data_IF_240918091386
#
_entry.id   IF_240918091386
#
_cell.length_a   1.000
_cell.length_b   1.000
_cell.length_c   1.000
_cell.angle_alpha   90.00
_cell.angle_beta   90.00
_cell.angle_gamma   90.00
#
_symmetry.space_group_name_H-M   'P 1'
#
loop_
_entity.id
_entity.type
_entity.pdbx_description
1 polymer ?
#
# COMPACT_ATOMS: atom_id res chain seq x y z
N UNK A 1 19.32 -13.11 -31.58
CA UNK A 1 19.41 -13.45 -30.32
C UNK A 1 20.66 -13.28 -29.71
N UNK A 2 20.67 -11.98 -28.48
CA UNK A 2 21.93 -11.48 -27.88
C UNK A 2 21.79 -11.86 -26.77
N UNK A 3 22.98 -12.76 -26.29
CA UNK A 3 22.94 -13.37 -25.05
C UNK A 3 23.11 -12.45 -24.19
N UNK A 4 22.59 -11.91 -22.78
CA UNK A 4 23.33 -10.93 -21.95
C UNK A 4 23.88 -12.17 -20.99
N UNK A 5 25.20 -11.59 -21.55
CA UNK A 5 26.76 -11.34 -20.24
C UNK A 5 26.27 -11.19 -18.66
N UNK A 6 26.18 -11.93 -17.99
CA UNK A 6 26.21 -11.76 -16.24
C UNK A 6 27.54 -10.48 -15.94
N UNK A 7 27.41 -9.70 -14.79
CA UNK A 7 28.32 -9.40 -13.90
C UNK A 7 27.88 -9.62 -12.44
N UNK A 8 28.65 -10.54 -12.61
CA UNK A 8 28.48 -10.99 -10.99
C UNK A 8 29.35 -10.60 -9.52
N UNK A 9 28.71 -9.81 -8.92
CA UNK A 9 29.07 -8.96 -7.88
C UNK A 9 28.20 -9.45 -6.41
N UNK A 10 29.07 -10.24 -5.55
CA UNK A 10 28.17 -10.58 -4.62
C UNK A 10 28.94 -9.85 -3.47
N UNK A 11 28.30 -8.67 -3.04
CA UNK A 11 28.80 -7.73 -1.96
C UNK A 11 28.28 -8.30 -0.58
N UNK A 12 29.97 -9.13 0.24
CA UNK A 12 29.95 -9.12 1.42
C UNK A 12 29.51 -7.94 2.20
N UNK A 13 28.93 -8.32 3.31
CA UNK A 13 29.08 -6.69 4.60
C UNK A 13 29.41 -7.86 5.84
N UNK A 14 29.96 -7.50 6.45
CA UNK A 14 30.04 -8.25 7.58
C UNK A 14 29.11 -7.36 8.96
N UNK A 15 28.56 -8.52 9.64
CA UNK A 15 27.90 -7.90 10.53
C UNK A 15 28.56 -8.03 11.73
N UNK A 16 28.45 -7.20 12.97
CA UNK A 16 29.29 -7.28 14.25
C UNK A 16 29.09 -8.28 15.20
N UNK A 17 28.15 -9.06 14.37
CA UNK A 17 28.19 -10.60 15.62
C UNK A 17 28.19 -11.84 14.73
N UNK A 18 29.17 -12.05 14.22
CA UNK A 18 29.63 -13.20 13.04
C UNK A 18 29.12 -14.02 12.32
N UNK A 19 27.35 -13.45 12.19
CA UNK A 19 26.59 -14.06 11.56
C UNK A 19 26.45 -12.98 10.09
N UNK A 20 26.79 -14.30 8.51
CA UNK A 20 26.67 -13.89 7.97
C UNK A 20 25.08 -13.96 7.26
N UNK A 21 24.14 -12.88 7.62
CA UNK A 21 22.82 -12.62 7.31
C UNK A 21 23.19 -12.47 5.54
N UNK A 22 22.11 -13.66 4.79
CA UNK A 22 22.12 -13.73 3.48
C UNK A 22 21.03 -12.57 3.03
N UNK A 23 21.09 -11.67 2.56
CA UNK A 23 20.52 -10.23 2.22
C UNK A 23 20.35 -10.91 1.31
N UNK A 24 18.38 -11.89 0.90
CA UNK A 24 18.16 -12.03 -0.57
C UNK A 24 17.97 -10.59 -1.29
N UNK A 25 18.69 -10.74 -2.14
CA UNK A 25 18.52 -9.77 -3.49
C UNK A 25 17.55 -9.67 -4.33
N UNK A 26 16.60 -9.68 -4.51
CA UNK A 26 15.51 -9.36 -5.66
C UNK A 26 15.59 -10.47 -6.65
N UNK A 27 17.20 -11.26 -7.52
CA UNK A 27 17.23 -12.00 -8.40
C UNK A 27 17.22 -13.52 -7.04
N UNK A 28 17.43 -13.43 -6.36
CA UNK A 28 17.88 -14.57 -5.01
C UNK A 28 16.49 -14.71 -4.87
N UNK A 29 15.56 -13.79 -4.69
CA UNK A 29 13.91 -14.13 -4.46
C UNK A 29 13.31 -15.23 -5.43
N UNK A 30 13.49 -14.68 -6.70
CA UNK A 30 13.25 -15.38 -7.75
C UNK A 30 13.89 -17.48 -7.78
N UNK A 31 14.76 -17.58 -7.01
CA UNK A 31 15.33 -18.77 -7.20
C UNK A 31 14.64 -19.40 -6.27
N UNK A 32 14.12 -18.82 -4.80
CA UNK A 32 13.28 -19.22 -3.51
C UNK A 32 11.61 -19.44 -3.67
N UNK A 33 11.41 -19.14 -4.42
CA UNK A 33 10.03 -19.15 -4.86
C UNK A 33 9.43 -20.35 -5.99
N UNK A 34 8.32 -21.48 -5.69
CA UNK A 34 7.61 -22.48 -6.81
C UNK A 34 7.24 -21.42 -7.79
N UNK A 35 6.94 -21.62 -8.90
CA UNK A 35 6.86 -21.28 -10.45
C UNK A 35 4.92 -21.20 -9.50
N UNK A 36 4.42 -21.92 -8.91
CA UNK A 36 2.99 -21.75 -8.68
C UNK A 36 2.45 -20.72 -8.40
N UNK A 37 3.48 -20.64 -7.01
CA UNK A 37 3.62 -19.20 -6.17
C UNK A 37 3.93 -17.88 -7.21
N UNK A 38 4.80 -17.75 -7.68
CA UNK A 38 4.97 -16.51 -8.59
C UNK A 38 4.00 -16.43 -9.57
N UNK A 39 3.57 -17.59 -10.18
CA UNK A 39 2.17 -17.45 -10.64
C UNK A 39 0.87 -16.44 -9.80
N UNK A 40 0.72 -17.00 -8.65
CA UNK A 40 -0.27 -16.71 -7.71
C UNK A 40 0.08 -15.19 -7.05
N UNK A 41 0.92 -14.78 -6.78
CA UNK A 41 1.55 -13.49 -6.52
C UNK A 41 1.34 -12.36 -7.54
N UNK A 42 1.80 -13.19 -9.04
CA UNK A 42 1.65 -12.02 -10.16
C UNK A 42 0.03 -11.47 -10.24
N UNK A 43 -0.74 -13.07 -10.84
CA UNK A 43 -2.34 -12.67 -10.34
C UNK A 43 -2.55 -11.65 -9.32
N UNK A 44 -2.29 -11.69 -8.58
CA UNK A 44 -2.85 -11.21 -7.24
C UNK A 44 -2.50 -9.42 -7.66
N UNK A 45 -0.67 -9.65 -7.60
CA UNK A 45 -0.32 -8.12 -7.99
C UNK A 45 -1.14 -7.69 -9.41
N UNK A 46 -1.22 -8.28 -10.36
CA UNK A 46 -2.38 -7.26 -11.24
C UNK A 46 -3.35 -6.59 -10.59
N UNK A 47 -4.16 -7.28 -9.92
CA UNK A 47 -5.40 -6.68 -9.53
C UNK A 47 -5.01 -5.38 -9.00
N UNK A 48 -3.61 -4.83 -8.30
CA UNK A 48 -3.45 -3.66 -7.93
C UNK A 48 -2.89 -3.22 -8.98
N UNK A 49 -2.22 -3.44 -10.16
CA UNK A 49 -1.81 -3.08 -11.58
C UNK A 49 -2.89 -2.44 -12.12
N UNK A 50 -4.47 -2.93 -12.06
CA UNK A 50 -5.65 -2.38 -12.51
C UNK A 50 -6.24 -1.65 -11.58
N UNK A 51 -6.40 -2.01 -10.66
CA UNK A 51 -7.11 -1.00 -9.59
C UNK A 51 -6.42 0.62 -9.75
N UNK A 52 -4.65 0.95 -9.57
CA UNK A 52 -4.26 2.15 -9.60
C UNK A 52 -4.42 2.38 -11.31
N UNK A 53 -4.50 1.68 -11.84
CA UNK A 53 -4.53 1.94 -13.81
C UNK A 53 -5.63 2.79 -13.78
N UNK A 54 -6.74 2.06 -13.11
CA UNK A 54 -8.22 2.56 -13.93
C UNK A 54 -8.63 3.39 -12.65
N UNK A 55 -8.11 3.95 -11.10
CA UNK A 55 -9.06 4.82 -10.77
C UNK A 55 -8.25 6.19 -10.86
N UNK A 56 -9.46 7.41 -11.49
CA UNK A 56 -9.13 8.94 -12.13
C UNK A 56 -8.29 9.32 -10.56
N UNK A 57 -7.47 10.39 -10.74
CA UNK A 57 -6.99 11.21 -10.38
C UNK A 57 -7.52 12.42 -9.51
N UNK A 58 -7.81 12.89 -8.90
CA UNK A 58 -8.84 13.32 -7.37
C UNK A 58 -8.14 14.64 -7.51
N UNK A 59 -8.37 16.20 -8.27
CA UNK A 59 -7.98 17.38 -7.65
C UNK A 59 -8.64 17.67 -6.26
N UNK A 60 -7.87 18.34 -5.39
CA UNK A 60 -9.01 18.89 -4.26
C UNK A 60 -8.57 20.52 -4.41
N UNK A 61 -10.06 21.22 -4.69
CA UNK A 61 -9.62 22.43 -4.72
C UNK A 61 -10.77 22.91 -3.77
N UNK A 62 -9.94 23.52 -2.79
CA UNK A 62 -11.10 24.10 -1.27
C UNK A 62 -11.83 22.88 -1.33
N UNK A 63 -13.31 23.48 -1.21
CA UNK A 63 -14.24 22.28 -0.95
C UNK A 63 -14.59 21.72 -2.13
N UNK A 64 -14.43 21.51 -3.52
CA UNK A 64 -14.50 20.96 -4.83
C UNK A 64 -13.46 20.12 -5.13
N UNK A 65 -14.08 19.01 -5.45
CA UNK A 65 -13.40 17.41 -5.69
C UNK A 65 -13.75 17.88 -7.36
N UNK A 66 -12.50 17.67 -8.43
CA UNK A 66 -12.58 17.34 -9.34
C UNK A 66 -12.27 16.21 -9.58
N UNK A 67 -12.62 15.44 -10.46
CA UNK A 67 -11.95 13.93 -10.94
C UNK A 67 -11.64 14.46 -12.31
N UNK A 68 -10.51 13.93 -12.65
CA UNK A 68 -9.67 14.55 -13.76
C UNK A 68 -9.27 12.84 -14.89
N UNK A 69 -8.82 12.80 -16.17
CA UNK A 69 -8.83 11.75 -16.90
C UNK A 69 -7.39 11.64 -16.63
N UNK A 70 -6.73 11.94 -15.78
CA UNK A 70 -5.60 11.34 -15.27
C UNK A 70 -5.40 9.95 -14.58
N UNK A 71 -4.36 9.08 -14.94
CA UNK A 71 -4.53 7.84 -14.13
C UNK A 71 -3.09 7.69 -13.50
N UNK A 72 -3.28 7.01 -12.21
CA UNK A 72 -1.88 6.79 -12.22
C UNK A 72 -1.02 5.67 -12.94
N UNK A 73 0.39 5.27 -13.40
CA UNK A 73 0.92 3.98 -13.71
C UNK A 73 0.91 2.96 -12.45
N UNK A 74 -0.04 1.84 -12.52
CA UNK A 74 -0.16 0.94 -11.54
C UNK A 74 0.82 0.25 -11.62
N UNK A 75 1.78 -0.15 -12.89
CA UNK A 75 2.42 -1.30 -13.36
C UNK A 75 3.86 -0.51 -12.51
N UNK A 76 4.13 0.90 -12.68
CA UNK A 76 4.91 2.12 -12.23
C UNK A 76 5.43 1.83 -10.68
N UNK A 77 4.03 1.36 -10.43
CA UNK A 77 3.62 1.82 -8.46
C UNK A 77 3.38 0.41 -7.79
N UNK A 78 3.87 -0.56 -8.68
CA UNK A 78 3.26 -1.45 -8.37
C UNK A 78 3.99 -2.38 -7.16
N UNK A 79 5.40 -1.77 -6.46
CA UNK A 79 5.91 -2.34 -5.42
C UNK A 79 5.78 -1.53 -4.39
N UNK A 80 5.16 -0.33 -4.40
CA UNK A 80 5.15 0.57 -3.55
C UNK A 80 3.82 0.50 -3.00
N UNK A 81 2.76 -0.06 -4.03
CA UNK A 81 1.56 0.14 -3.80
C UNK A 81 1.10 -1.56 -2.83
N UNK A 82 1.85 -1.98 -2.87
CA UNK A 82 1.82 -3.30 -2.16
C UNK A 82 2.44 -3.74 -0.86
N UNK A 83 3.37 -2.64 -0.74
CA UNK A 83 3.93 -2.24 0.78
C UNK A 83 3.33 -1.70 1.51
N UNK A 84 2.31 -0.55 0.73
CA UNK A 84 1.27 0.21 1.67
C UNK A 84 0.21 -0.38 1.85
N UNK A 85 -0.24 -1.25 1.28
CA UNK A 85 -1.33 -2.45 1.39
C UNK A 85 -0.77 -3.56 2.90
N UNK A 86 0.16 -4.17 2.44
CA UNK A 86 0.80 -5.29 3.36
C UNK A 86 1.17 -4.88 4.99
N UNK A 87 1.73 -3.10 4.57
CA UNK A 87 2.54 -2.82 6.42
C UNK A 87 1.18 -2.58 7.04
N UNK A 88 -0.32 -1.54 5.99
CA UNK A 88 -1.32 -1.42 7.22
C UNK A 88 -1.97 -2.19 7.37
N UNK A 89 -1.90 -3.80 6.69
CA UNK A 89 -2.82 -4.87 7.23
C UNK A 89 -1.78 -5.64 8.42
N UNK A 90 -0.17 -5.51 8.28
CA UNK A 90 0.31 -6.22 9.32
C UNK A 90 0.55 -5.51 10.71
N UNK A 91 0.45 -3.74 10.66
CA UNK A 91 0.00 -2.99 11.99
C UNK A 91 -1.31 -3.37 12.24
N UNK A 92 -2.14 -3.76 11.81
CA UNK A 92 -3.89 -3.62 12.20
C UNK A 92 -3.65 -4.79 12.74
N UNK A 93 -2.61 -6.00 12.59
CA UNK A 93 -3.11 -7.48 13.11
C UNK A 93 -1.90 -6.91 14.18
N UNK A 94 -1.00 -6.60 13.97
CA UNK A 94 0.16 -5.93 15.38
C UNK A 94 -0.83 -5.47 16.44
N UNK A 95 -1.19 -4.67 15.98
CA UNK A 95 -2.28 -3.23 16.79
C UNK A 95 -3.28 -4.46 17.85
N UNK A 96 -4.23 -5.05 16.67
CA UNK A 96 -4.80 -6.19 17.67
C UNK A 96 -4.25 -6.96 18.46
N UNK A 97 -3.61 -7.97 18.15
CA UNK A 97 -2.45 -8.26 18.68
C UNK A 97 -2.44 -8.18 20.45
N UNK A 98 -1.83 -6.40 19.92
CA UNK A 98 -1.52 -5.99 21.42
C UNK A 98 -2.42 -5.95 22.33
N UNK A 99 -3.65 -5.43 21.84
CA UNK A 99 -5.07 -5.05 22.41
C UNK A 99 -5.57 -6.46 23.09
N UNK A 100 -5.42 -7.77 22.78
CA UNK A 100 -5.64 -8.96 23.23
C UNK A 100 -4.68 -9.51 24.35
N UNK A 101 -3.47 -8.70 24.17
CA UNK A 101 -2.36 -9.58 25.17
C UNK A 101 -2.21 -8.36 26.80
N UNK A 102 -2.91 -7.20 26.36
CA UNK A 102 -2.26 -6.32 27.14
C UNK A 102 -3.46 -5.03 27.38
N UNK A 103 -4.80 -6.11 26.67
CA UNK A 103 -6.09 -4.94 27.44
C UNK A 103 -6.42 -3.52 26.17
N UNK A 104 -7.55 -3.06 26.33
CA UNK A 104 -7.81 -1.82 25.65
C UNK A 104 -7.01 -0.70 26.17
N UNK A 105 -6.37 0.09 24.73
CA UNK A 105 -5.99 1.17 25.12
C UNK A 105 -7.15 2.40 25.47
N UNK A 106 -7.00 3.38 26.44
CA UNK A 106 -7.66 4.47 26.31
C UNK A 106 -7.40 5.32 25.28
N UNK A 107 -8.96 5.56 24.76
CA UNK A 107 -8.83 6.49 23.68
C UNK A 107 -8.40 8.27 23.89
N UNK A 108 -7.63 8.53 22.91
CA UNK A 108 -7.53 10.08 22.68
C UNK A 108 -8.59 10.85 22.74
N UNK A 109 -8.04 11.80 24.42
CA UNK A 109 -9.50 12.99 24.85
C UNK A 109 -9.46 13.46 23.43
N UNK A 110 -8.99 14.21 22.51
CA UNK A 110 -9.41 14.79 21.28
C UNK A 110 -10.11 13.61 19.97
N UNK A 111 -10.47 12.57 20.27
CA UNK A 111 -10.79 11.39 19.39
C UNK A 111 -12.01 10.23 19.68
N UNK A 112 -13.05 10.98 21.09
CA UNK A 112 -13.90 10.68 21.71
C UNK A 112 -15.25 9.98 20.90
N UNK A 113 -15.06 10.36 20.36
CA UNK A 113 -16.26 10.57 18.87
C UNK A 113 -16.34 8.71 17.71
N UNK A 114 -14.71 8.78 18.29
CA UNK A 114 -14.17 7.69 17.47
C UNK A 114 -13.81 6.08 17.92
N UNK A 115 -14.13 5.19 17.72
CA UNK A 115 -13.17 3.59 18.19
C UNK A 115 -11.42 3.69 18.28
N UNK A 116 -11.18 2.76 18.56
CA UNK A 116 -9.60 3.00 18.72
C UNK A 116 -9.29 2.27 17.30
N UNK A 117 -10.13 1.69 16.83
CA UNK A 117 -9.69 1.12 15.34
C UNK A 117 -9.88 1.80 14.29
N UNK A 118 -11.22 2.91 14.44
CA UNK A 118 -10.70 3.87 13.96
C UNK A 118 -10.01 4.90 13.53
N UNK A 119 -9.54 5.30 14.89
CA UNK A 119 -8.41 5.97 15.56
C UNK A 119 -7.53 5.32 14.50
N UNK A 120 -6.82 4.09 14.98
CA UNK A 120 -5.76 3.01 13.79
C UNK A 120 -5.90 4.08 12.12
N UNK A 121 -7.35 3.54 11.66
CA UNK A 121 -7.24 3.81 10.54
C UNK A 121 -6.95 5.87 10.03
N UNK A 122 -7.81 6.61 11.00
CA UNK A 122 -7.85 7.86 10.77
C UNK A 122 -5.90 8.45 10.98
N UNK A 123 -5.69 7.60 12.22
CA UNK A 123 -3.76 8.00 12.23
C UNK A 123 -3.30 7.59 11.43
N UNK A 124 -3.38 6.11 9.95
CA UNK A 124 -2.76 6.04 8.92
C UNK A 124 -2.76 7.44 7.67
N UNK A 125 -4.32 7.79 8.20
CA UNK A 125 -4.67 8.57 6.70
C UNK A 125 -4.04 9.64 7.37
N UNK A 126 -4.07 9.97 8.18
CA UNK A 126 -3.42 11.69 8.49
C UNK A 126 -1.85 11.63 8.44
N UNK A 127 -1.31 10.22 8.33
CA UNK A 127 0.31 10.51 7.99
C UNK A 127 0.50 11.11 6.06
N UNK A 128 -0.66 10.90 5.67
CA UNK A 128 -0.83 11.01 4.09
C UNK A 128 -1.05 12.42 3.93
N UNK A 129 -1.79 13.56 5.04
CA UNK A 129 -2.00 14.49 4.64
C UNK A 129 -1.23 15.82 4.31
N UNK A 130 -1.76 15.78 2.68
CA UNK A 130 -1.28 16.80 2.23
C UNK A 130 -1.50 16.61 0.66
N UNK A 131 -1.31 17.90 0.02
CA UNK A 131 -1.65 18.27 -1.84
C UNK A 131 -0.87 18.54 -2.30
N UNK A 132 -0.58 18.40 -3.76
CA UNK A 132 0.44 18.85 -4.66
C UNK A 132 -0.79 19.88 -5.42
N UNK A 133 0.33 20.86 -6.01
CA UNK A 133 -0.07 21.09 -6.81
C UNK A 133 -0.24 20.54 -8.44
N UNK A 134 -1.50 21.01 -9.35
CA UNK A 134 -1.01 20.52 -10.83
C UNK A 134 -0.06 20.41 -10.89
N UNK A 135 1.20 20.92 -11.29
CA UNK A 135 2.19 21.03 -12.07
C UNK A 135 3.05 19.59 -11.46
N UNK A 136 2.91 19.81 -10.12
CA UNK A 136 3.46 18.57 -9.29
C UNK A 136 3.12 16.73 -9.72
N UNK A 137 1.73 17.15 -9.60
CA UNK A 137 0.59 15.91 -9.60
C UNK A 137 1.14 15.52 -11.27
N UNK A 138 1.60 16.11 -12.14
CA UNK A 138 1.78 15.73 -13.44
C UNK A 138 3.34 15.08 -13.58
N UNK A 139 4.47 15.80 -13.00
CA UNK A 139 5.45 15.50 -12.27
C UNK A 139 5.49 14.03 -12.23
N UNK A 140 4.97 14.18 -10.66
CA UNK A 140 4.92 12.52 -10.35
C UNK A 140 4.50 11.54 -10.86
N UNK A 141 3.29 12.20 -11.13
CA UNK A 141 2.47 10.75 -11.71
C UNK A 141 3.46 10.10 -13.16
N UNK A 142 4.33 10.94 -13.36
CA UNK A 142 5.21 10.45 -14.56
C UNK A 142 7.08 9.91 -13.47
N UNK A 143 6.85 10.04 -12.76
CA UNK A 143 8.38 9.95 -12.04
C UNK A 143 8.65 9.37 -11.22
N UNK A 144 7.47 9.40 -9.98
CA UNK A 144 7.39 8.94 -9.02
C UNK A 144 7.39 7.57 -8.52
N UNK A 145 7.95 6.62 -8.40
CA UNK A 145 7.46 5.49 -8.35
C UNK A 145 6.51 5.17 -6.76
N UNK A 146 6.56 6.12 -6.32
CA UNK A 146 5.25 6.59 -5.14
C UNK A 146 3.84 6.73 -5.73
N UNK A 147 2.87 5.97 -5.33
CA UNK A 147 1.36 6.65 -5.61
C UNK A 147 0.86 7.86 -5.10
N UNK A 148 0.20 8.86 -5.83
CA UNK A 148 0.01 9.70 -5.08
C UNK A 148 -0.73 9.82 -3.50
N UNK A 149 -0.75 10.87 -2.69
CA UNK A 149 -0.59 10.94 -1.23
C UNK A 149 -2.25 10.07 -1.55
N UNK A 150 -3.26 10.44 -1.39
CA UNK A 150 -4.96 10.26 -1.49
C UNK A 150 -5.37 8.86 -2.42
N UNK A 151 -3.91 8.40 -3.17
CA UNK A 151 -4.12 6.76 -3.86
C UNK A 151 -3.81 5.75 -2.58
N UNK A 152 -2.74 6.66 -1.76
CA UNK A 152 -1.83 5.43 -0.54
C UNK A 152 -2.65 5.40 0.75
N UNK A 153 -3.94 6.84 0.47
CA UNK A 153 -4.72 6.41 1.73
C UNK A 153 -5.84 5.51 1.18
N UNK A 154 -6.88 5.56 0.17
CA UNK A 154 -8.12 5.59 -0.46
C UNK A 154 -7.81 4.17 -1.09
N UNK A 155 -7.21 4.13 -2.09
CA UNK A 155 -6.68 3.11 -2.75
C UNK A 155 -6.60 1.50 -1.73
N UNK A 156 -5.98 1.74 -0.86
CA UNK A 156 -4.92 0.73 -0.09
C UNK A 156 -6.45 0.43 1.25
N UNK A 157 -7.09 1.47 1.76
CA UNK A 157 -7.99 1.29 2.97
C UNK A 157 -9.36 0.80 1.93
N UNK A 158 -9.94 1.04 0.84
CA UNK A 158 -10.75 0.12 0.07
C UNK A 158 -10.79 -1.36 0.26
N UNK A 159 -9.37 -1.39 0.08
CA UNK A 159 -8.79 -3.10 -0.12
C UNK A 159 -9.31 -3.95 1.47
N UNK A 160 -9.07 -2.75 2.36
CA UNK A 160 -9.26 -3.48 3.38
C UNK A 160 -10.64 -3.58 4.10
N UNK A 161 -11.38 -5.00 4.06
CA UNK A 161 -13.03 -5.03 4.64
C UNK A 161 -12.76 -4.46 6.15
N UNK A 162 -12.13 -4.49 7.02
CA UNK A 162 -12.43 -3.87 8.37
C UNK A 162 -12.43 -2.21 8.31
N UNK A 163 -11.76 -1.55 7.52
CA UNK A 163 -11.89 -0.46 7.17
C UNK A 163 -13.50 -0.07 6.88
N UNK A 164 -14.16 -0.80 5.89
CA UNK A 164 -15.21 -0.79 5.50
C UNK A 164 -16.43 -0.66 6.53
N UNK A 165 -15.76 -1.80 7.43
CA UNK A 165 -16.79 -2.03 8.73
C UNK A 165 -16.98 -0.92 9.62
N UNK A 166 -15.60 -0.66 10.02
CA UNK A 166 -15.44 0.23 11.17
C UNK A 166 -15.79 1.85 11.33
N UNK A 167 -15.91 1.86 9.57
CA UNK A 167 -16.63 3.08 8.68
C UNK A 167 -18.48 2.75 8.61
N UNK A 168 -18.70 1.54 8.72
CA UNK A 168 -20.13 1.47 7.78
C UNK A 168 -19.94 1.93 6.43
N UNK A 169 -19.35 2.08 6.22
CA UNK A 169 -19.12 2.37 4.63
C UNK A 169 -20.39 1.46 4.05
N UNK A 170 -20.88 1.85 3.16
CA UNK A 170 -22.04 1.27 1.82
C UNK A 170 -21.59 0.37 1.10
N UNK A 171 -22.03 -1.01 1.10
CA UNK A 171 -21.72 -1.77 -0.18
C UNK A 171 -21.67 -1.24 -1.45
N UNK A 172 -20.44 -1.34 -2.36
CA UNK A 172 -20.04 -1.23 -3.99
C UNK A 172 -20.01 0.43 -4.00
N UNK A 173 -19.77 1.67 -2.57
CA UNK A 173 -18.94 2.86 -2.84
C UNK A 173 -17.67 2.25 -2.69
N UNK A 174 -16.91 3.46 -3.16
CA UNK A 174 -15.50 3.59 -3.51
C UNK A 174 -14.55 3.05 -2.31
N UNK A 175 -15.23 3.66 -1.22
CA UNK A 175 -14.61 2.57 0.25
C UNK A 175 -15.32 0.95 0.63
N UNK A 176 -15.94 0.74 0.18
CA UNK A 176 -16.50 -0.41 0.00
C UNK A 176 -16.84 -1.00 -1.08
N UNK A 177 -15.94 -1.14 -2.11
CA UNK A 177 -16.06 -1.58 -3.35
C UNK A 177 -16.46 -3.59 -3.26
N UNK A 178 -16.94 -3.84 -4.25
CA UNK A 178 -17.83 -4.83 -4.87
C UNK A 178 -16.40 -6.35 -4.84
N UNK A 179 -15.16 -5.64 -5.56
CA UNK A 179 -14.33 -6.22 -5.63
C UNK A 179 -13.14 -5.48 -5.28
N UNK A 180 -12.16 -6.48 -4.12
CA UNK A 180 -10.96 -6.12 -3.48
C UNK A 180 -9.34 -6.44 -4.03
N UNK A 181 -8.25 -5.68 -3.69
CA UNK A 181 -6.83 -6.76 -4.02
C UNK A 181 -6.73 -7.35 -2.94
N UNK A 182 -5.98 -8.27 -3.01
CA UNK A 182 -5.39 -9.10 -1.94
C UNK A 182 -4.59 -9.54 -2.11
N UNK A 183 -3.09 -9.63 -1.17
CA UNK A 183 -2.11 -10.10 -1.55
C UNK A 183 -1.86 -11.27 -0.63
N UNK A 184 -2.97 -11.49 -0.02
CA UNK A 184 -3.13 -12.86 0.98
C UNK A 184 -4.50 -13.12 1.37
#
# INVERSE_FOLDING_TARGET
>A
MIKHKGISGVKETSSTDGRVDKVADSQSIVIMASEEWQKNFEERAMCFVEQYTSTPVLLYMGKKILKTNLTNNGTYTLNENIADYGGVQLALKAWRNHQITHGSEPRFDAMQDFSNEQAFFIGYATHWCGRYSLDQTIYRLRTDEHSLYNFRVNSVLANIPEFAEAFHCAPGTHMNPKKRCSMY
#
